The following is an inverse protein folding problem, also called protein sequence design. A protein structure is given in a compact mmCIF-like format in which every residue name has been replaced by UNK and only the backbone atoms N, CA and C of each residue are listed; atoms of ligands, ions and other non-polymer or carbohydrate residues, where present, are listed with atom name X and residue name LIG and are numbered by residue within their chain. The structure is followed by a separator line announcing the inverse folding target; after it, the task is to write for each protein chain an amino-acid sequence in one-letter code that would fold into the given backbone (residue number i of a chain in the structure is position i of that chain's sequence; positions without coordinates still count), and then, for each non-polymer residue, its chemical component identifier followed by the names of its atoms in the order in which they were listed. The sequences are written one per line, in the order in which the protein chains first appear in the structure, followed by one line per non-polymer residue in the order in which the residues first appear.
data_IF_951536621608
#
_entry.id   IF_951536621608
#
_cell.length_a   1.000
_cell.length_b   1.000
_cell.length_c   1.000
_cell.angle_alpha   90.00
_cell.angle_beta   90.00
_cell.angle_gamma   90.00
#
_symmetry.space_group_name_H-M   'P 1'
#
loop_
_entity.id
_entity.type
_entity.pdbx_description
1 polymer ?
#
# COMPACT_ATOMS: atom_id res chain seq x y z
N UNK A 1 -16.74 -10.55 4.59
CA UNK A 1 -15.37 -10.94 5.47
C UNK A 1 -14.87 -9.18 5.74
N UNK A 2 -15.15 -9.11 7.32
CA UNK A 2 -14.30 -7.81 7.88
C UNK A 2 -13.05 -7.66 7.26
N UNK A 3 -12.71 -6.93 6.64
CA UNK A 3 -11.15 -5.80 6.36
C UNK A 3 -10.59 -6.20 7.43
N UNK A 4 -11.03 -5.82 8.72
CA UNK A 4 -10.70 -5.51 10.14
C UNK A 4 -9.37 -6.49 10.43
N UNK A 5 -9.33 -7.61 9.91
CA UNK A 5 -8.64 -9.07 9.57
C UNK A 5 -7.65 -8.45 9.20
N UNK A 6 -6.83 -8.23 8.30
CA UNK A 6 -5.90 -7.25 7.85
C UNK A 6 -5.33 -6.26 8.49
N UNK A 7 -5.39 -5.78 9.64
CA UNK A 7 -4.64 -4.91 10.42
C UNK A 7 -3.64 -5.02 10.89
N UNK A 8 -2.60 -5.16 11.03
CA UNK A 8 -1.40 -4.89 12.38
C UNK A 8 -0.41 -3.73 12.48
N UNK A 9 -1.04 -2.42 13.25
CA UNK A 9 -0.69 -1.57 13.24
C UNK A 9 -0.97 -0.47 12.39
N UNK A 10 0.08 0.45 11.76
CA UNK A 10 -0.23 0.45 10.34
C UNK A 10 0.04 0.07 9.42
N UNK A 11 0.38 -1.21 9.29
CA UNK A 11 1.03 -1.85 8.25
C UNK A 11 -0.48 -3.29 7.95
N UNK A 12 -0.83 -3.09 6.95
CA UNK A 12 -1.44 -4.42 6.24
C UNK A 12 -0.88 -5.22 5.96
N UNK A 13 -1.54 -6.42 6.58
CA UNK A 13 -1.09 -8.09 6.40
C UNK A 13 -1.69 -9.32 6.13
N UNK A 14 -1.80 -9.98 5.64
CA UNK A 14 -2.84 -10.96 4.61
C UNK A 14 -1.66 -11.99 4.94
N UNK A 15 -2.63 -13.62 4.48
CA UNK A 15 -2.24 -14.47 3.50
C UNK A 15 -2.62 -14.08 2.20
N UNK A 16 -1.13 -14.14 1.55
CA UNK A 16 -1.60 -14.06 0.03
C UNK A 16 -1.72 -15.62 -0.92
N UNK A 17 -0.95 -16.07 -0.45
CA UNK A 17 -0.87 -17.34 -1.08
C UNK A 17 -1.70 -18.37 -0.23
N UNK A 18 -2.55 -19.25 -0.77
CA UNK A 18 -2.62 -20.81 0.05
C UNK A 18 -2.09 -21.57 0.16
N UNK A 19 -2.42 -22.08 2.06
CA UNK A 19 -1.22 -22.94 1.87
C UNK A 19 -1.75 -23.71 3.45
N UNK A 20 -1.43 -24.93 3.13
CA UNK A 20 -1.94 -26.33 3.92
C UNK A 20 -3.88 -25.80 4.26
N UNK A 21 -4.49 -25.58 5.57
CA UNK A 21 -5.74 -25.23 5.78
C UNK A 21 -6.00 -23.74 5.89
N UNK A 22 -4.65 -22.68 5.19
CA UNK A 22 -4.83 -21.24 5.30
C UNK A 22 -5.34 -20.86 4.20
N UNK A 23 -6.45 -20.43 4.17
CA UNK A 23 -6.89 -19.77 2.22
C UNK A 23 -6.26 -17.95 2.29
N UNK A 24 -6.14 -17.54 1.28
CA UNK A 24 -5.77 -16.30 0.81
C UNK A 24 -6.68 -15.18 1.38
N UNK A 25 -6.26 -14.33 2.19
CA UNK A 25 -6.85 -13.15 2.61
C UNK A 25 -6.50 -11.79 2.04
N UNK A 26 -5.81 -11.52 1.37
CA UNK A 26 -5.06 -10.52 0.95
C UNK A 26 -4.97 -10.73 -0.99
N UNK A 27 -6.65 -10.98 -1.41
CA UNK A 27 -6.50 -11.09 -2.54
C UNK A 27 -6.08 -9.50 -3.79
N UNK A 28 -6.28 -9.96 -5.07
CA UNK A 28 -6.71 -8.93 -5.88
C UNK A 28 -7.90 -7.80 -5.17
N UNK A 29 -8.74 -8.41 -5.45
CA UNK A 29 -10.44 -7.64 -4.83
C UNK A 29 -10.11 -6.91 -3.76
N UNK A 30 -9.48 -7.55 -2.51
CA UNK A 30 -9.27 -7.10 -1.20
C UNK A 30 -8.17 -5.67 -1.83
N UNK A 31 -7.38 -6.08 -2.57
CA UNK A 31 -6.14 -4.83 -2.81
C UNK A 31 -6.61 -3.67 -2.97
N UNK A 32 -8.08 -4.18 -4.25
CA UNK A 32 -8.35 -2.85 -4.99
C UNK A 32 -9.52 -1.97 -3.81
N UNK A 33 -9.91 -2.63 -2.61
CA UNK A 33 -10.63 -2.14 -1.88
C UNK A 33 -9.20 -0.90 -0.59
N UNK A 34 -8.90 -1.70 -0.82
CA UNK A 34 -7.98 -1.45 0.09
C UNK A 34 -6.80 0.30 -0.57
N UNK A 35 -6.49 0.12 -1.86
CA UNK A 35 -5.86 0.83 -2.55
C UNK A 35 -6.99 1.99 -2.46
N UNK A 36 -8.25 1.76 -2.96
CA UNK A 36 -9.29 3.18 -2.50
C UNK A 36 -9.45 3.54 -1.59
N UNK A 37 -9.36 2.83 -0.09
CA UNK A 37 -9.06 3.30 1.03
C UNK A 37 -7.67 4.02 1.49
N UNK A 38 -6.85 3.47 0.82
CA UNK A 38 -5.71 4.38 0.79
C UNK A 38 -5.75 5.96 0.31
N UNK A 39 -6.17 5.74 -0.89
CA UNK A 39 -6.76 6.97 -1.97
C UNK A 39 -7.08 8.25 -0.90
N UNK A 40 -8.65 7.65 -0.35
CA UNK A 40 -9.54 8.62 0.48
C UNK A 40 -8.44 9.09 1.47
N UNK A 41 -7.76 8.49 2.33
CA UNK A 41 -6.93 8.71 3.35
C UNK A 41 -6.07 9.37 3.08
N UNK A 42 -5.20 9.51 1.65
CA UNK A 42 -4.46 10.23 1.35
C UNK A 42 -4.95 12.00 0.90
N UNK A 43 -5.77 11.83 0.05
CA UNK A 43 -6.86 13.21 0.11
C UNK A 43 -6.96 13.79 0.99
N UNK A 44 -7.42 12.96 2.05
CA UNK A 44 -7.61 13.60 3.65
C UNK A 44 -6.36 14.36 4.67
N UNK A 45 -5.50 13.63 4.67
CA UNK A 45 -4.19 13.89 5.02
C UNK A 45 -3.11 14.86 4.28
N UNK A 46 -3.11 14.50 2.69
CA UNK A 46 -1.78 14.89 2.30
C UNK A 46 -2.64 15.79 0.62
N UNK A 47 -3.82 15.55 0.42
CA UNK A 47 -4.26 16.80 -0.72
C UNK A 47 -4.96 17.52 0.36
N UNK A 48 -5.57 17.59 1.74
CA UNK A 48 -6.28 19.20 2.18
C UNK A 48 -5.44 20.54 1.83
N UNK A 49 -4.02 20.63 1.26
CA UNK A 49 -3.35 21.29 0.86
C UNK A 49 -3.66 21.55 -0.98
N UNK A 50 -3.57 20.25 -1.37
CA UNK A 50 -3.43 20.37 -3.13
C UNK A 50 -4.69 20.42 -3.46
N UNK A 51 -4.74 21.07 -5.07
CA UNK A 51 -6.04 21.21 -5.31
C UNK A 51 -7.04 19.77 -5.95
N UNK A 52 -5.94 18.62 -6.45
CA UNK A 52 -7.12 17.58 -7.04
C UNK A 52 -6.22 15.88 -7.07
N UNK A 53 -7.02 15.07 -7.23
CA UNK A 53 -6.67 13.92 -7.02
C UNK A 53 -5.71 13.56 -8.37
N UNK A 54 -5.88 14.07 -9.05
CA UNK A 54 -4.82 13.81 -10.64
C UNK A 54 -3.19 14.08 -10.52
N UNK A 55 -2.81 15.29 -9.00
CA UNK A 55 -1.82 15.86 -8.71
C UNK A 55 -0.64 14.54 -8.20
N UNK A 56 -2.00 13.81 -7.31
CA UNK A 56 -1.14 12.79 -6.06
C UNK A 56 -0.38 11.67 -6.90
N UNK A 57 1.17 11.74 -6.91
CA UNK A 57 1.81 10.58 -6.99
C UNK A 57 2.01 9.75 -6.20
N UNK A 58 1.72 8.20 -6.62
CA UNK A 58 2.27 7.37 -5.59
C UNK A 58 4.00 6.32 -6.05
N UNK A 59 4.46 5.99 -5.31
CA UNK A 59 5.68 5.08 -5.38
C UNK A 59 5.59 3.65 -4.94
N UNK A 60 5.53 2.58 -5.58
CA UNK A 60 5.18 1.26 -5.51
C UNK A 60 6.58 0.21 -5.36
N UNK A 61 6.85 -0.14 -4.42
CA UNK A 61 7.76 -1.17 -4.58
C UNK A 61 7.81 -2.21 -3.78
N UNK A 62 8.53 -3.41 -4.05
CA UNK A 62 8.42 -4.86 -3.40
C UNK A 62 9.15 -5.54 -2.80
N UNK A 63 9.25 -6.63 -1.92
CA UNK A 63 10.48 -7.41 -1.86
C UNK A 63 10.65 -9.00 -2.71
N UNK A 64 10.66 -9.95 -2.07
CA UNK A 64 11.14 -10.46 -3.43
C UNK A 64 10.06 -11.94 -3.05
N UNK A 65 9.08 -11.68 -2.22
CA UNK A 65 7.63 -12.56 -2.06
C UNK A 65 7.16 -12.99 -3.79
N UNK A 66 6.33 -14.06 -3.34
CA UNK A 66 6.30 -14.86 -4.95
C UNK A 66 4.94 -14.00 -5.42
N UNK A 67 4.20 -13.89 -4.20
CA UNK A 67 2.76 -13.04 -4.52
C UNK A 67 3.03 -11.25 -4.87
N UNK A 68 4.19 -10.80 -4.50
CA UNK A 68 4.48 -9.40 -4.96
C UNK A 68 4.52 -8.77 -6.10
N UNK A 69 4.49 -9.45 -6.74
CA UNK A 69 3.89 -8.90 -8.37
C UNK A 69 2.95 -8.65 -9.08
N UNK A 70 1.91 -9.86 -8.65
CA UNK A 70 1.01 -9.91 -8.63
C UNK A 70 0.19 -8.77 -7.75
N UNK A 71 -0.08 -8.69 -6.92
CA UNK A 71 -0.54 -7.84 -5.89
C UNK A 71 0.20 -6.60 -6.04
N UNK A 72 1.50 -5.97 -6.65
CA UNK A 72 1.97 -4.52 -7.39
C UNK A 72 0.88 -4.64 -8.59
N UNK A 73 0.38 -4.87 -9.52
CA UNK A 73 0.35 -4.69 -10.42
C UNK A 73 -1.77 -4.27 -10.24
N UNK A 74 -2.20 -4.90 -8.82
CA UNK A 74 -3.37 -4.66 -8.80
C UNK A 74 -3.30 -3.49 -8.64
N UNK A 75 -2.54 -3.28 -7.63
CA UNK A 75 -2.31 -1.86 -7.15
C UNK A 75 -2.34 -0.31 -8.27
N UNK A 76 -1.27 -1.05 -9.17
CA UNK A 76 -1.02 -0.32 -9.99
C UNK A 76 -2.25 0.15 -10.92
N UNK A 77 -2.83 -1.11 -11.41
CA UNK A 77 -4.31 -0.65 -12.18
C UNK A 77 -4.96 0.11 -11.29
N UNK A 78 -5.26 0.20 -10.55
CA UNK A 78 -6.61 0.36 -9.42
C UNK A 78 -5.95 1.83 -9.24
N UNK A 79 -4.69 1.82 -8.90
CA UNK A 79 -4.57 3.58 -9.44
C UNK A 79 -4.59 4.40 -10.60
N UNK A 80 -4.34 3.44 -11.51
CA UNK A 80 -4.33 4.52 -12.78
C UNK A 80 -5.80 4.66 -13.15
N UNK A 81 -6.64 3.64 -12.84
CA UNK A 81 -8.32 3.79 -13.50
C UNK A 81 -8.34 4.75 -12.17
N UNK A 82 -7.95 5.42 -10.84
CA UNK A 82 -8.49 6.66 -10.07
C UNK A 82 -7.76 7.85 -10.56
N UNK A 83 -6.90 7.42 -11.43
CA UNK A 83 -6.06 8.76 -11.86
C UNK A 83 -4.75 9.40 -11.30
N UNK A 84 -4.47 8.15 -10.49
CA UNK A 84 -2.88 8.96 -9.79
C UNK A 84 -1.96 8.76 -10.17
N UNK A 85 -1.08 9.58 -10.21
CA UNK A 85 0.20 8.87 -11.02
C UNK A 85 0.92 7.93 -10.27
N UNK A 86 1.66 7.20 -10.72
CA UNK A 86 2.66 5.81 -10.19
C UNK A 86 3.56 5.74 -10.67
N UNK A 87 5.15 5.86 -9.72
CA UNK A 87 6.19 4.95 -10.30
C UNK A 87 6.27 3.76 -9.73
N UNK A 88 6.66 2.52 -10.26
CA UNK A 88 7.14 1.48 -9.72
C UNK A 88 8.33 1.63 -10.07
N UNK A 89 8.84 0.94 -8.75
CA UNK A 89 10.38 0.81 -7.80
C UNK A 89 10.68 -0.53 -8.30
N UNK A 90 10.07 -1.28 -8.70
CA UNK A 90 10.32 -2.90 -8.79
C UNK A 90 10.75 -3.70 -7.26
N UNK A 91 11.92 -4.23 -7.21
CA UNK A 91 12.12 -4.72 -6.34
C UNK A 91 13.30 -3.83 -5.53
N UNK A 92 12.76 -3.39 -3.71
CA UNK A 92 13.28 -2.30 -3.32
C UNK A 92 13.08 -2.81 -1.74
N UNK A 93 13.87 -2.11 -1.17
CA UNK A 93 13.93 -2.55 0.09
C UNK A 93 13.38 -1.17 1.10
N UNK A 94 12.90 -1.43 2.44
CA UNK A 94 11.58 -0.75 3.15
C UNK A 94 12.76 0.72 3.30
N UNK A 95 13.52 0.56 3.60
CA UNK A 95 14.13 1.92 3.43
C UNK A 95 14.50 2.94 2.57
N UNK A 96 14.18 2.02 1.30
CA UNK A 96 14.40 2.27 -0.05
C UNK A 96 13.26 3.59 -0.28
N UNK A 97 12.31 3.08 -0.23
CA UNK A 97 10.84 3.10 -0.19
C UNK A 97 10.31 4.24 0.59
N UNK A 98 10.94 4.09 1.65
CA UNK A 98 10.68 5.47 2.83
C UNK A 98 11.81 6.85 1.96
N UNK A 99 12.51 6.53 1.87
CA UNK A 99 13.44 7.60 1.35
C UNK A 99 13.18 8.19 -0.02
N UNK A 100 12.41 7.31 -0.57
CA UNK A 100 11.94 7.83 -2.13
C UNK A 100 10.89 8.90 -1.35
N UNK A 101 10.28 8.83 -0.31
CA UNK A 101 9.10 9.71 -0.18
C UNK A 101 10.17 11.30 -0.03
N UNK A 102 11.46 11.28 0.25
CA UNK A 102 11.93 12.64 0.64
C UNK A 102 12.78 13.03 -0.40
N UNK A 103 13.04 12.17 -1.19
CA UNK A 103 13.80 12.87 -2.56
C UNK A 103 13.68 13.77 -3.90
N UNK A 104 13.31 14.79 -3.57
CA UNK A 104 12.85 15.76 -4.98
C UNK A 104 12.47 15.11 -6.57
N UNK A 105 13.58 14.22 -6.43
CA UNK A 105 13.84 13.69 -8.04
C UNK A 105 12.53 12.98 -8.25
N UNK A 106 11.96 12.03 -7.28
CA UNK A 106 10.67 11.03 -7.23
C UNK A 106 9.48 12.01 -7.00
N UNK A 107 9.99 12.80 -6.10
CA UNK A 107 8.70 13.91 -5.54
C UNK A 107 6.94 13.08 -5.47
N UNK A 108 7.28 11.88 -5.00
CA UNK A 108 6.28 11.08 -4.26
C UNK A 108 5.36 11.58 -3.21
N UNK A 109 4.00 11.74 -2.89
CA UNK A 109 3.16 12.09 -2.13
C UNK A 109 2.81 10.99 -1.26
N UNK A 110 3.28 9.93 -1.71
CA UNK A 110 3.61 8.96 -1.10
C UNK A 110 4.21 7.59 -1.47
N UNK A 111 4.48 6.45 -0.82
CA UNK A 111 4.96 5.07 -0.99
C UNK A 111 4.22 4.03 -0.76
N UNK A 112 4.43 2.77 -1.04
CA UNK A 112 3.57 1.62 -0.46
C UNK A 112 4.74 0.52 -1.08
N UNK A 113 4.95 0.09 0.06
CA UNK A 113 6.10 -1.27 0.36
C UNK A 113 5.42 -1.97 0.52
N UNK A 114 5.46 -3.42 -0.80
CA UNK A 114 4.68 -4.48 -0.61
C UNK A 114 5.55 -5.71 0.23
N UNK A 115 5.57 -5.89 1.22
CA UNK A 115 6.66 -6.98 1.93
C UNK A 115 5.26 -7.45 3.54
N UNK A 116 5.73 -8.41 3.93
CA UNK A 116 5.38 -8.87 4.88
C UNK A 116 6.65 -9.15 5.83
N UNK A 117 8.01 -8.88 5.76
CA UNK A 117 8.85 -8.91 6.34
C UNK A 117 9.55 -10.07 6.97
N UNK A 118 8.94 -10.21 8.38
CA UNK A 118 9.55 -11.64 8.77
C UNK A 118 9.01 -12.53 9.06
N UNK A 119 7.10 -12.38 8.09
CA UNK A 119 5.94 -13.30 8.71
C UNK A 119 6.59 -14.51 6.86
N UNK A 120 6.15 -15.78 7.01
CA UNK A 120 6.19 -16.93 6.67
C UNK A 120 5.92 -16.60 4.69
N UNK A 121 6.49 -17.32 3.87
CA UNK A 121 6.27 -16.85 3.05
C UNK A 121 5.11 -16.23 1.61
N UNK A 122 3.98 -17.36 2.54
CA UNK A 122 2.79 -17.17 1.95
C UNK A 122 1.76 -15.88 2.82
N UNK A 123 2.59 -15.45 3.44
CA UNK A 123 1.90 -13.80 3.95
C UNK A 123 2.49 -13.13 2.82
N UNK A 124 1.81 -11.92 3.09
CA UNK A 124 2.29 -10.46 2.26
C UNK A 124 1.72 -9.00 2.85
N UNK A 125 1.96 -8.35 2.87
CA UNK A 125 1.36 -7.01 3.32
C UNK A 125 1.62 -5.45 2.53
N UNK A 126 1.11 -4.41 3.13
CA UNK A 126 1.63 -3.03 2.28
C UNK A 126 1.90 -2.51 3.54
N UNK A 127 3.13 -1.93 3.79
CA UNK A 127 3.64 -0.50 4.51
C UNK A 127 3.62 0.48 3.44
N UNK A 128 2.71 1.82 4.22
CA UNK A 128 2.82 3.32 3.43
C UNK A 128 3.57 4.08 4.25
N UNK A 129 3.75 5.11 3.51
CA UNK A 129 5.02 5.87 3.62
C UNK A 129 4.62 7.25 2.96
N UNK A 130 4.85 8.16 4.00
CA UNK A 130 4.42 9.58 3.44
C UNK A 130 5.50 10.53 3.91
N UNK A 131 5.48 11.76 2.95
CA UNK A 131 6.52 13.08 3.82
C UNK A 131 6.76 13.54 4.58
N UNK A 132 5.88 13.18 5.88
CA UNK A 132 5.78 13.57 6.99
C UNK A 132 6.25 12.08 8.12
N UNK A 133 6.83 11.11 7.65
CA UNK A 133 6.85 9.87 7.51
C UNK A 133 6.01 9.06 7.68
N UNK A 134 6.00 7.20 8.19
CA UNK A 134 5.57 6.27 8.15
C UNK A 134 4.27 6.46 8.76
N UNK A 135 3.06 5.68 8.27
CA UNK A 135 2.10 6.14 9.14
C UNK A 135 1.72 5.46 10.71
N UNK A 136 3.03 6.12 11.66
CA UNK A 136 3.16 5.32 12.62
C UNK A 136 2.23 6.16 13.74
N UNK A 137 1.56 6.18 14.79
CA UNK A 137 1.02 6.52 16.20
C UNK A 137 -0.30 7.15 16.49
N UNK A 138 -1.38 7.23 15.06
CA UNK A 138 -2.46 7.63 15.47
C UNK A 138 -3.68 6.68 15.01
N UNK A 139 -3.86 5.43 15.62
CA UNK A 139 -5.17 4.31 15.17
C UNK A 139 -6.14 4.48 14.25
N UNK A 140 -6.33 4.64 12.98
CA UNK A 140 -6.85 4.79 12.62
C UNK A 140 -7.56 3.51 11.76
N UNK A 141 -8.67 2.74 12.00
CA UNK A 141 -9.50 1.73 10.76
C UNK A 141 -10.11 2.42 9.29
N UNK A 142 -8.74 3.38 9.18
CA UNK A 142 -9.04 4.31 7.73
C UNK A 142 -8.65 3.68 6.64
N UNK A 143 -8.38 2.42 6.01
CA UNK A 143 -8.18 2.12 5.24
C UNK A 143 -9.15 0.92 4.67
N UNK A 144 -10.27 0.76 5.65
CA UNK A 144 -11.20 -0.30 5.34
C UNK A 144 -12.69 0.01 5.70
N UNK A 145 -12.96 1.00 6.13
CA UNK A 145 -13.88 1.78 6.10
C UNK A 145 -14.25 2.07 4.26
N UNK A 146 -14.55 1.06 3.63
CA UNK A 146 -15.25 1.63 2.30
C UNK A 146 -16.83 1.46 1.74
N UNK A 147 -17.18 2.02 3.19
CA UNK A 147 -18.67 2.42 2.72
C UNK A 147 -18.73 3.78 1.96
#
# INVERSE_FOLDING_TARGET
MYLDALQNGSDIRGIALDYQDKKANLTPKQLEKIAIGIVRWLENNVLASKCKRNQLKIGIGHDSRITADSLKQTLIDTFLHLGIQVIDFQLATTPAMFMATQFSQYNCDATIMITASHLPYYFNGLKIFTKKGGAEKKRHSIYLNTS
#
